data_IF_218259747433
#
_entry.id   IF_218259747433
#
_cell.length_a   1.000
_cell.length_b   1.000
_cell.length_c   1.000
_cell.angle_alpha   90.00
_cell.angle_beta   90.00
_cell.angle_gamma   90.00
#
_symmetry.space_group_name_H-M   'P 1'
#
loop_
_entity.id
_entity.type
_entity.pdbx_description
1 polymer ?
#
# COMPACT_ATOMS: atom_id res chain seq x y z
N UNK A 1 -28.85 24.71 -4.15
CA UNK A 1 -27.80 24.03 -4.69
C UNK A 1 -27.88 22.78 -4.69
N UNK A 2 -28.24 21.93 -5.79
CA UNK A 2 -28.35 20.39 -5.71
C UNK A 2 -26.78 19.99 -5.65
N UNK A 3 -26.84 19.16 -4.30
CA UNK A 3 -25.53 18.48 -3.72
C UNK A 3 -25.31 17.52 -4.82
N UNK A 4 -24.63 17.23 -5.73
CA UNK A 4 -24.19 16.16 -6.39
C UNK A 4 -23.64 15.13 -5.48
N UNK A 5 -23.97 13.37 -6.08
CA UNK A 5 -23.46 12.73 -4.86
C UNK A 5 -21.65 12.67 -5.20
N UNK A 6 -21.26 12.68 -4.46
CA UNK A 6 -19.58 12.35 -4.01
C UNK A 6 -19.29 11.13 -4.90
N UNK A 7 -18.77 11.00 -5.98
CA UNK A 7 -17.60 10.37 -6.62
C UNK A 7 -16.50 9.89 -5.84
N UNK A 8 -16.37 8.54 -5.54
CA UNK A 8 -14.86 8.49 -4.66
C UNK A 8 -14.21 7.80 -5.50
N UNK A 9 -12.80 8.71 -5.91
CA UNK A 9 -11.26 8.51 -6.58
C UNK A 9 -10.46 7.82 -5.98
N UNK A 10 -10.31 6.50 -6.59
CA UNK A 10 -9.00 5.79 -5.88
C UNK A 10 -8.11 5.04 -7.16
N UNK A 11 -6.67 4.80 -6.67
CA UNK A 11 -5.62 4.62 -7.38
C UNK A 11 -5.09 3.63 -6.87
N UNK A 12 -4.43 2.81 -7.97
CA UNK A 12 -3.31 1.37 -7.52
C UNK A 12 -2.19 1.07 -8.88
N UNK A 13 -1.14 2.68 -8.35
CA UNK A 13 -0.03 2.63 -8.16
C UNK A 13 0.99 1.51 -8.21
N UNK A 14 2.32 1.46 -8.85
CA UNK A 14 3.31 0.32 -7.92
C UNK A 14 4.08 1.46 -7.38
N UNK A 15 4.87 0.51 -6.71
CA UNK A 15 5.55 1.06 -5.60
C UNK A 15 6.52 1.92 -6.23
N UNK A 16 7.56 2.59 -7.36
CA UNK A 16 8.33 3.29 -7.65
C UNK A 16 7.61 4.76 -8.16
N UNK A 17 7.95 5.60 -7.68
CA UNK A 17 7.80 6.86 -7.60
C UNK A 17 8.38 7.88 -8.73
N UNK A 18 8.22 8.48 -9.93
CA UNK A 18 6.71 8.42 -10.06
C UNK A 18 6.19 7.64 -11.14
N UNK A 19 4.87 6.95 -10.20
CA UNK A 19 3.87 5.96 -11.33
C UNK A 19 4.34 6.56 -12.69
N UNK A 20 4.61 5.13 -13.54
CA UNK A 20 4.77 5.60 -15.35
C UNK A 20 3.38 6.08 -16.04
N UNK A 21 2.59 5.76 -15.33
CA UNK A 21 1.22 5.47 -16.16
C UNK A 21 0.25 6.52 -15.43
N UNK A 22 0.18 6.76 -14.19
CA UNK A 22 -1.04 7.70 -13.32
C UNK A 22 -0.16 8.45 -12.50
N UNK A 23 1.10 8.62 -12.53
CA UNK A 23 1.64 9.74 -12.00
C UNK A 23 0.95 11.05 -11.86
N UNK A 24 1.10 11.52 -13.30
CA UNK A 24 0.10 13.07 -13.37
C UNK A 24 -0.80 13.07 -12.56
N UNK A 25 -1.95 11.72 -13.21
CA UNK A 25 -3.09 11.89 -12.42
C UNK A 25 -3.11 12.34 -10.84
N UNK A 26 -2.46 11.30 -10.22
CA UNK A 26 -2.32 11.43 -8.58
C UNK A 26 -1.71 12.82 -8.41
N UNK A 27 -1.09 13.76 -8.99
CA UNK A 27 -0.46 15.20 -8.36
C UNK A 27 -1.80 15.92 -8.25
N UNK A 28 -2.96 15.75 -8.95
CA UNK A 28 -3.90 16.61 -9.09
C UNK A 28 -4.57 16.68 -7.62
N UNK A 29 -3.93 16.23 -6.72
CA UNK A 29 -5.26 16.35 -5.75
C UNK A 29 -6.57 15.71 -5.62
N UNK A 30 -6.86 14.81 -6.54
CA UNK A 30 -8.38 14.37 -6.42
C UNK A 30 -8.95 12.72 -6.01
N UNK A 31 -7.87 12.19 -6.01
CA UNK A 31 -8.05 11.22 -4.72
C UNK A 31 -8.25 11.00 -3.98
N UNK A 32 -9.69 10.46 -3.70
CA UNK A 32 -9.69 10.20 -1.84
C UNK A 32 -8.32 8.71 -1.56
N UNK A 33 -8.27 8.08 -2.05
CA UNK A 33 -7.47 6.67 -1.85
C UNK A 33 -6.72 6.40 -2.52
N UNK A 34 -5.18 6.14 -2.33
CA UNK A 34 -4.03 5.48 -2.76
C UNK A 34 -3.64 4.23 -1.97
N UNK A 35 -3.78 3.00 -2.88
CA UNK A 35 -3.28 1.70 -2.57
C UNK A 35 -2.02 1.27 -3.13
N UNK A 36 -0.95 1.70 -2.85
CA UNK A 36 0.48 1.51 -3.29
C UNK A 36 1.03 -0.31 -3.49
N UNK A 37 1.12 -0.54 -4.79
CA UNK A 37 1.57 -1.81 -4.74
C UNK A 37 3.31 -2.01 -4.43
N UNK A 38 3.33 -2.49 -2.77
CA UNK A 38 4.43 -2.57 -2.66
C UNK A 38 4.83 -4.75 -2.66
N UNK A 39 5.12 -4.65 -4.26
CA UNK A 39 5.29 -5.60 -4.38
C UNK A 39 6.00 -6.44 -5.91
N UNK A 40 6.27 -6.94 -6.79
CA UNK A 40 6.83 -7.17 -7.93
C UNK A 40 7.76 -5.77 -7.92
N UNK A 41 8.33 -5.64 -7.34
CA UNK A 41 9.42 -4.17 -7.30
C UNK A 41 10.31 -4.39 -6.57
N UNK A 42 11.41 -4.86 -6.70
CA UNK A 42 12.41 -5.26 -5.73
C UNK A 42 13.34 -3.84 -5.10
N UNK A 43 13.04 -2.57 -6.20
CA UNK A 43 13.49 -1.08 -5.39
C UNK A 43 12.86 -0.60 -4.18
N UNK A 44 11.40 -1.32 -4.17
CA UNK A 44 10.30 -0.39 -2.80
C UNK A 44 9.98 -1.46 -2.25
N UNK A 45 9.57 -2.64 -2.90
CA UNK A 45 8.74 -3.73 -1.63
C UNK A 45 9.88 -4.24 -0.93
N UNK A 46 9.25 -4.69 0.31
CA UNK A 46 9.67 -5.15 1.67
C UNK A 46 11.03 -5.85 1.45
N UNK A 47 12.20 -5.89 2.18
CA UNK A 47 13.11 -7.09 1.65
C UNK A 47 13.65 -7.26 4.08
N UNK A 48 13.31 -8.16 4.06
CA UNK A 48 13.38 -8.47 5.29
C UNK A 48 15.13 -8.33 5.53
N UNK A 49 16.39 -8.26 4.35
CA UNK A 49 17.55 -8.16 4.78
C UNK A 49 17.86 -6.91 4.87
N UNK A 50 16.66 -5.22 3.88
CA UNK A 50 16.80 -4.66 4.38
C UNK A 50 15.49 -3.87 4.08
N UNK A 51 15.04 -3.06 5.15
CA UNK A 51 13.61 -2.63 4.87
C UNK A 51 14.10 -1.14 4.75
N UNK A 52 14.83 0.20 4.31
CA UNK A 52 15.37 1.18 4.24
C UNK A 52 14.71 1.38 2.73
N UNK A 53 14.83 0.64 1.83
CA UNK A 53 14.20 1.25 0.24
C UNK A 53 12.94 0.96 0.89
N UNK A 54 12.02 0.45 1.32
CA UNK A 54 10.81 0.24 1.69
C UNK A 54 9.93 1.49 2.33
N UNK A 55 11.32 1.82 2.96
CA UNK A 55 10.69 2.12 4.48
C UNK A 55 11.08 4.12 3.67
N UNK A 56 11.97 4.29 2.67
CA UNK A 56 11.99 5.27 2.03
C UNK A 56 11.22 5.55 0.59
N UNK A 57 10.99 4.32 0.28
CA UNK A 57 9.43 4.47 -0.59
C UNK A 57 8.02 5.04 0.11
N UNK A 58 8.08 4.66 0.97
CA UNK A 58 6.66 5.10 1.45
C UNK A 58 6.82 6.17 2.39
N UNK A 59 7.72 6.96 2.77
CA UNK A 59 8.09 7.99 2.93
C UNK A 59 7.76 9.53 1.76
N UNK A 60 8.34 8.92 0.88
CA UNK A 60 8.28 9.34 -0.49
C UNK A 60 6.61 9.90 -1.02
N UNK A 61 5.73 8.68 -1.27
CA UNK A 61 4.65 8.37 -1.36
C UNK A 61 3.92 9.34 -0.29
N UNK A 62 4.11 9.36 1.08
CA UNK A 62 3.42 9.92 1.95
C UNK A 62 3.34 11.23 1.87
N UNK A 63 4.52 11.88 1.76
CA UNK A 63 5.27 13.19 1.24
C UNK A 63 4.74 13.56 0.25
N UNK A 64 4.93 13.29 -1.19
CA UNK A 64 4.73 13.78 -2.30
C UNK A 64 2.92 13.89 -2.72
N UNK A 65 2.46 12.28 -2.78
CA UNK A 65 1.20 12.66 -3.12
C UNK A 65 -0.03 12.73 -2.17
N UNK A 66 -0.80 14.08 -2.94
CA UNK A 66 -1.79 14.70 -2.45
C UNK A 66 -3.11 13.92 -2.20
N UNK A 67 -3.24 12.72 -1.45
CA UNK A 67 -4.18 11.91 -1.17
C UNK A 67 -4.54 11.86 0.08
N UNK A 68 -6.09 11.79 0.82
CA UNK A 68 -6.27 11.86 2.01
C UNK A 68 -5.81 10.74 2.94
N UNK A 69 -5.78 9.31 2.43
CA UNK A 69 -5.52 8.48 2.69
C UNK A 69 -4.05 7.46 1.87
N UNK A 70 -2.89 6.57 2.06
CA UNK A 70 -2.46 6.05 1.25
C UNK A 70 -2.05 4.52 2.30
N UNK A 71 -2.64 3.47 1.52
CA UNK A 71 -2.54 2.14 1.69
C UNK A 71 -1.40 1.64 0.85
N UNK A 72 -1.00 0.17 2.65
CA UNK A 72 -0.11 -0.28 2.00
C UNK A 72 -0.29 -1.37 1.21
N UNK A 73 -0.19 -1.78 -0.33
CA UNK A 73 -0.53 -2.66 -0.46
C UNK A 73 0.22 -4.04 -0.93
N UNK A 74 -0.39 -5.87 -0.41
CA UNK A 74 0.67 -6.32 -0.29
C UNK A 74 -0.13 -7.17 -0.99
N UNK A 75 0.71 -8.52 -1.27
CA UNK A 75 0.46 -9.95 -1.81
C UNK A 75 -0.35 -10.65 -0.44
N UNK A 76 -1.71 -11.03 -0.73
CA UNK A 76 -1.93 -11.76 0.32
C UNK A 76 -1.35 -13.02 0.77
N UNK A 77 -0.47 -13.78 -0.19
CA UNK A 77 -0.16 -14.94 -0.13
C UNK A 77 1.64 -15.18 -0.97
N UNK A 78 2.55 -16.15 -0.71
CA UNK A 78 3.53 -16.08 -1.62
C UNK A 78 3.28 -16.34 -3.06
N UNK A 79 2.36 -16.90 -3.14
CA UNK A 79 1.62 -17.74 -4.46
C UNK A 79 0.91 -16.10 -5.45
N UNK A 80 0.90 -15.28 -4.24
CA UNK A 80 -0.25 -14.16 -5.44
C UNK A 80 0.63 -13.37 -5.96
N UNK A 81 2.19 -13.14 -6.23
CA UNK A 81 2.62 -12.15 -6.89
C UNK A 81 4.19 -12.53 -7.14
N UNK A 82 5.16 -12.36 -8.07
CA UNK A 82 6.14 -12.66 -8.23
C UNK A 82 7.50 -12.74 -7.07
N UNK A 83 7.20 -11.31 -6.63
CA UNK A 83 7.98 -11.31 -4.86
C UNK A 83 6.87 -9.73 -4.29
N UNK A 84 7.84 -10.03 -3.02
CA UNK A 84 7.25 -8.93 -2.03
C UNK A 84 6.08 -9.46 -1.29
N UNK A 85 6.26 -10.37 -1.14
CA UNK A 85 5.11 -10.98 -0.02
C UNK A 85 5.70 -10.96 1.30
N UNK A 86 5.17 -10.53 2.57
CA UNK A 86 5.13 -9.90 4.06
C UNK A 86 4.81 -11.10 4.75
N UNK A 87 5.54 -12.05 5.75
CA UNK A 87 4.81 -12.91 6.31
C UNK A 87 3.85 -11.45 7.63
N UNK A 88 2.77 -12.52 7.92
CA UNK A 88 2.02 -11.52 9.10
C UNK A 88 3.12 -11.05 10.01
N UNK A 89 3.94 -12.10 10.72
CA UNK A 89 4.54 -11.79 12.11
C UNK A 89 5.27 -10.53 11.53
N UNK A 90 6.10 -10.55 10.61
CA UNK A 90 7.16 -9.70 10.24
C UNK A 90 6.09 -7.91 9.72
N UNK A 91 5.12 -8.51 9.27
CA UNK A 91 4.07 -7.02 9.08
C UNK A 91 3.66 -6.32 10.37
N UNK A 92 3.58 -6.89 11.54
CA UNK A 92 2.87 -6.73 12.26
C UNK A 92 4.06 -6.85 13.43
N UNK A 93 5.10 -7.05 13.69
CA UNK A 93 5.95 -6.32 14.68
C UNK A 93 7.19 -5.80 13.95
N UNK A 94 7.14 -5.55 12.32
CA UNK A 94 8.32 -4.34 12.02
C UNK A 94 7.32 -3.58 11.02
N UNK A 95 6.97 -3.80 10.14
CA UNK A 95 6.40 -2.86 8.79
C UNK A 95 5.24 -1.85 9.59
N UNK A 96 4.45 -2.39 10.39
CA UNK A 96 3.13 -1.62 10.90
C UNK A 96 3.67 -0.51 11.43
N UNK A 97 4.79 -0.88 12.43
CA UNK A 97 5.49 0.30 13.36
C UNK A 97 5.98 1.49 12.72
N UNK A 98 6.38 1.15 11.46
CA UNK A 98 7.22 2.00 10.91
C UNK A 98 6.46 2.70 9.63
N UNK A 99 5.47 2.20 9.01
CA UNK A 99 4.45 2.95 8.57
C UNK A 99 3.06 4.17 9.04
N UNK A 100 2.46 3.56 10.23
CA UNK A 100 1.52 4.06 10.94
C UNK A 100 1.76 5.05 11.80
N UNK A 101 3.48 5.93 11.91
CA UNK A 101 3.38 7.01 12.18
C UNK A 101 3.14 8.12 11.48
N UNK A 102 2.45 7.71 9.89
CA UNK A 102 2.21 9.03 9.06
C UNK A 102 0.35 9.26 8.78
N UNK A 103 0.36 10.46 9.26
CA UNK A 103 -0.86 10.97 9.29
C UNK A 103 -1.73 10.26 7.95
N UNK A 104 -1.69 10.44 6.72
CA UNK A 104 -1.89 10.01 5.57
C UNK A 104 -2.21 8.19 5.77
N UNK A 105 -1.45 7.46 6.79
CA UNK A 105 -1.73 5.94 6.76
C UNK A 105 -3.30 5.68 6.75
N UNK A 106 -3.85 5.10 5.90
CA UNK A 106 -5.24 4.24 5.55
C UNK A 106 -5.29 3.33 5.84
N UNK A 107 -4.73 2.33 6.27
CA UNK A 107 -4.80 0.81 5.99
C UNK A 107 -3.79 0.00 5.15
N UNK A 108 -4.13 -1.20 5.36
CA UNK A 108 -3.39 -2.24 3.75
C UNK A 108 -4.17 -2.21 2.96
N UNK A 109 -4.12 -2.68 1.77
CA UNK A 109 -4.62 -3.45 0.29
C UNK A 109 -3.81 -4.71 0.55
N UNK A 110 -4.65 -5.94 -0.34
CA UNK A 110 -4.88 -7.13 0.06
C UNK A 110 -4.88 -7.58 -1.58
N UNK A 111 -3.81 -7.98 -2.16
CA UNK A 111 -4.17 -8.87 -3.34
C UNK A 111 -4.04 -10.24 -3.28
N UNK A 112 -4.55 -10.84 -3.44
CA UNK A 112 -6.52 -10.67 -3.61
C UNK A 112 -7.52 -11.56 -2.60
N UNK A 113 -9.02 -11.44 -2.72
CA UNK A 113 -9.39 -12.06 -1.76
C UNK A 113 -9.34 -14.04 -2.27
N UNK A 114 -9.10 -14.04 -3.14
CA UNK A 114 -8.87 -15.88 -3.95
C UNK A 114 -7.71 -16.03 -2.61
N UNK A 115 -6.28 -15.66 -2.56
CA UNK A 115 -5.23 -15.83 -2.01
C UNK A 115 -5.60 -15.64 -0.35
N UNK A 116 -6.07 -14.39 0.09
CA UNK A 116 -6.50 -14.22 1.58
C UNK A 116 -7.36 -15.50 1.91
N UNK A 117 -8.26 -15.87 1.10
CA UNK A 117 -9.28 -17.41 1.53
C UNK A 117 -8.39 -18.47 1.60
N UNK A 118 -7.27 -18.39 0.96
CA UNK A 118 -6.46 -19.99 0.82
C UNK A 118 -5.61 -19.40 2.27
N UNK A 119 -4.98 -18.31 2.44
CA UNK A 119 -4.11 -18.41 3.42
C UNK A 119 -4.80 -17.53 4.50
N UNK A 120 -5.50 -17.25 4.86
CA UNK A 120 -6.13 -16.06 5.90
C UNK A 120 -5.50 -15.32 6.62
N UNK A 121 -5.15 -14.55 5.36
CA UNK A 121 -3.60 -13.55 5.93
C UNK A 121 -4.57 -12.64 6.37
N UNK A 122 -6.10 -11.84 6.21
CA UNK A 122 -6.56 -10.51 6.53
C UNK A 122 -6.80 -10.74 7.99
N UNK A 123 -7.33 -12.34 8.41
CA UNK A 123 -7.52 -13.18 9.65
C UNK A 123 -6.73 -12.63 10.79
N UNK A 124 -5.68 -12.90 10.26
CA UNK A 124 -3.74 -12.75 10.82
C UNK A 124 -3.51 -11.29 11.56
N UNK A 125 -3.87 -10.63 10.20
CA UNK A 125 -3.72 -8.78 10.51
C UNK A 125 -4.75 -8.19 11.07
N UNK A 126 -6.03 -8.41 10.88
CA UNK A 126 -7.17 -7.44 11.47
C UNK A 126 -6.81 -6.94 12.28
N UNK A 127 -6.30 -7.20 13.54
CA UNK A 127 -6.32 -6.38 14.44
C UNK A 127 -5.20 -5.57 15.02
N UNK A 128 -4.53 -5.79 13.88
CA UNK A 128 -3.08 -4.97 13.90
C UNK A 128 -3.08 -3.78 12.79
N UNK A 129 -4.36 -3.48 11.98
CA UNK A 129 -4.22 -2.76 10.71
C UNK A 129 -5.34 -1.44 11.41
#
# INVERSE_FOLDING_TARGET
>A
MLRGKKVYLTAAPQCPLPDAWIGDALTTGLFDYVWVQFYNNPPCQYNPSNAVSFEDAWKQWTSAIPADKIFLGLPAAPQAAGSGFVPASELTSTVLPTIKGSSKYGGVMLWSKYYDDLDHYSASIKSHV
#
